data_IF_136485116376
#
_entry.id   IF_136485116376
#
_cell.length_a   1.000
_cell.length_b   1.000
_cell.length_c   1.000
_cell.angle_alpha   90.00
_cell.angle_beta   90.00
_cell.angle_gamma   90.00
#
_symmetry.space_group_name_H-M   'P 1'
#
loop_
_entity.id
_entity.type
_entity.pdbx_description
1 polymer ?
#
# COMPACT_ATOMS: atom_id res chain seq x y z
N UNK A 1 21.98 19.55 -24.94
CA UNK A 1 22.05 17.99 -24.24
C UNK A 1 21.47 18.68 -22.84
N UNK A 2 21.73 20.04 -22.08
CA UNK A 2 21.36 20.61 -20.86
C UNK A 2 19.71 20.60 -20.68
N UNK A 3 18.81 21.19 -21.74
CA UNK A 3 17.81 21.20 -22.12
C UNK A 3 16.69 20.20 -22.12
N UNK A 4 17.63 19.03 -22.27
CA UNK A 4 17.08 17.88 -22.31
C UNK A 4 17.18 17.22 -21.15
N UNK A 5 18.26 17.07 -20.44
CA UNK A 5 18.50 16.79 -18.50
C UNK A 5 17.33 17.66 -17.60
N UNK A 6 17.28 18.99 -18.49
CA UNK A 6 15.92 20.05 -17.45
C UNK A 6 14.50 19.31 -17.23
N UNK A 7 14.48 19.26 -19.04
CA UNK A 7 12.72 18.87 -19.16
C UNK A 7 12.93 17.37 -18.37
N UNK A 8 13.50 16.41 -18.48
CA UNK A 8 13.73 15.58 -17.58
C UNK A 8 13.63 15.51 -16.17
N UNK A 9 14.35 16.26 -15.56
CA UNK A 9 14.16 16.94 -14.09
C UNK A 9 12.78 17.29 -13.65
N UNK A 10 12.34 18.57 -14.85
CA UNK A 10 11.18 18.84 -14.41
C UNK A 10 9.77 17.86 -14.69
N UNK A 11 9.86 17.43 -15.77
CA UNK A 11 8.95 16.07 -15.47
C UNK A 11 8.52 15.29 -14.30
N UNK A 12 10.08 14.71 -13.73
CA UNK A 12 9.96 14.20 -12.73
C UNK A 12 9.60 14.98 -11.23
N UNK A 13 9.86 15.83 -11.35
CA UNK A 13 9.41 17.02 -10.18
C UNK A 13 8.02 17.83 -10.39
N UNK A 14 7.53 17.02 -11.55
CA UNK A 14 5.78 17.79 -11.48
C UNK A 14 5.72 19.02 -11.14
N UNK A 15 7.21 19.81 -11.54
CA UNK A 15 6.55 21.30 -11.25
C UNK A 15 6.86 22.08 -10.14
N UNK A 16 7.00 21.49 -8.97
CA UNK A 16 7.63 21.64 -7.93
C UNK A 16 8.82 22.39 -7.41
N UNK A 17 9.83 23.45 -7.24
CA UNK A 17 10.90 23.54 -6.78
C UNK A 17 10.94 22.55 -5.51
N UNK A 18 12.02 22.02 -5.28
CA UNK A 18 12.89 21.29 -4.09
C UNK A 18 13.12 22.76 -3.39
N UNK A 19 12.81 22.42 -2.30
CA UNK A 19 13.76 23.79 -1.30
C UNK A 19 14.54 23.11 -0.47
N UNK A 20 14.35 21.89 -0.33
CA UNK A 20 15.13 20.76 0.71
C UNK A 20 15.40 19.03 0.56
N UNK A 21 16.32 18.57 0.68
CA UNK A 21 16.66 17.53 1.00
C UNK A 21 15.62 16.54 1.60
N UNK A 22 14.90 16.77 2.23
CA UNK A 22 13.88 16.36 2.79
C UNK A 22 12.74 16.04 1.98
N UNK A 23 12.43 16.98 0.89
CA UNK A 23 11.53 16.85 0.18
C UNK A 23 11.55 15.92 -1.38
N UNK A 24 12.77 15.22 -1.50
CA UNK A 24 13.17 14.30 -2.55
C UNK A 24 13.02 12.74 -1.73
N UNK A 25 13.12 13.02 -0.59
CA UNK A 25 12.76 11.34 0.26
C UNK A 25 11.38 11.07 0.31
N UNK A 26 10.98 12.53 0.45
CA UNK A 26 9.33 12.31 0.42
C UNK A 26 8.54 11.94 -0.74
N UNK A 27 9.07 12.20 -1.25
CA UNK A 27 8.89 12.04 -3.13
C UNK A 27 8.53 10.08 -3.53
N UNK A 28 9.68 9.95 -3.09
CA UNK A 28 10.66 8.42 -3.06
C UNK A 28 9.67 7.36 -2.09
N UNK A 29 8.86 8.19 -0.92
CA UNK A 29 8.41 7.44 0.31
C UNK A 29 7.80 5.87 -0.45
N UNK A 30 6.87 6.02 -0.93
CA UNK A 30 6.01 4.61 -2.09
C UNK A 30 7.15 3.63 -2.16
N UNK A 31 7.53 3.90 -3.59
CA UNK A 31 8.95 3.65 -3.66
C UNK A 31 10.29 2.22 -2.79
N UNK A 32 10.60 2.93 -1.32
CA UNK A 32 11.12 2.44 -0.17
C UNK A 32 10.48 1.63 0.49
N UNK A 33 9.34 2.24 0.70
CA UNK A 33 8.50 1.44 1.76
C UNK A 33 7.40 0.56 1.55
N UNK A 34 6.77 0.53 0.09
CA UNK A 34 5.91 -0.22 -0.37
C UNK A 34 6.16 -0.64 -1.62
N UNK A 35 5.49 -1.92 -1.52
CA UNK A 35 5.70 -3.28 -2.91
C UNK A 35 4.30 -2.84 -3.66
N UNK A 36 4.44 -2.82 -4.67
CA UNK A 36 3.33 -2.78 -5.87
C UNK A 36 2.84 -4.27 -6.10
N UNK A 37 1.85 -4.64 -5.73
CA UNK A 37 1.47 -6.10 -5.54
C UNK A 37 0.64 -6.01 -6.89
N UNK A 38 -0.08 -5.14 -7.47
CA UNK A 38 -0.33 -4.60 -9.12
C UNK A 38 0.44 -4.92 -10.03
N UNK A 39 1.93 -4.80 -10.12
CA UNK A 39 3.13 -4.56 -10.78
C UNK A 39 3.51 -5.95 -11.11
N UNK A 40 3.38 -6.73 -9.70
CA UNK A 40 3.91 -7.88 -9.58
C UNK A 40 2.94 -9.06 -9.97
N UNK A 41 1.50 -8.97 -10.18
CA UNK A 41 0.88 -9.54 -10.54
C UNK A 41 0.72 -9.39 -12.19
N UNK A 42 1.19 -8.58 -13.11
CA UNK A 42 0.97 -7.69 -14.00
C UNK A 42 2.78 -8.90 -14.53
N UNK A 43 3.46 -8.70 -13.71
CA UNK A 43 4.65 -9.45 -13.99
C UNK A 43 4.88 -11.07 -14.07
N UNK A 44 3.67 -11.49 -13.49
CA UNK A 44 3.76 -13.17 -13.07
C UNK A 44 4.08 -13.51 -11.86
N UNK A 45 4.69 -12.99 -11.16
CA UNK A 45 5.33 -13.31 -9.64
C UNK A 45 4.61 -13.36 -8.80
N UNK A 46 3.29 -13.26 -8.53
CA UNK A 46 2.04 -14.23 -7.53
C UNK A 46 1.66 -15.29 -7.92
N UNK A 47 1.97 -16.09 -7.03
CA UNK A 47 1.37 -17.62 -6.71
C UNK A 47 -0.37 -17.27 -7.06
N UNK A 48 -0.79 -17.90 -7.90
CA UNK A 48 -2.55 -18.26 -7.93
C UNK A 48 -3.13 -18.58 -6.48
N UNK A 49 -3.80 -17.86 -5.76
CA UNK A 49 -4.63 -18.06 -4.84
C UNK A 49 -6.19 -18.97 -5.12
N UNK A 50 -5.89 -20.04 -4.28
CA UNK A 50 -7.05 -20.85 -4.33
C UNK A 50 -7.46 -21.09 -3.22
N UNK A 51 -9.45 -21.02 -3.22
CA UNK A 51 -9.93 -21.70 -2.15
C UNK A 51 -10.19 -20.18 -1.63
N UNK A 52 -9.92 -19.04 -2.14
CA UNK A 52 -10.42 -17.46 -1.17
C UNK A 52 -11.23 -16.52 -2.45
N UNK A 53 -12.34 -17.31 -2.66
CA UNK A 53 -13.12 -16.53 -3.66
C UNK A 53 -13.93 -15.57 -2.73
N UNK A 54 -14.45 -16.26 -1.71
CA UNK A 54 -15.65 -15.56 -0.92
C UNK A 54 -15.07 -14.64 0.06
N UNK A 55 -14.01 -14.68 0.20
CA UNK A 55 -13.37 -13.53 1.41
C UNK A 55 -12.87 -12.31 0.36
N UNK A 56 -12.28 -12.51 -1.00
CA UNK A 56 -11.98 -11.68 -2.28
C UNK A 56 -13.50 -10.89 -2.68
N UNK A 57 -14.19 -11.69 -2.90
CA UNK A 57 -15.46 -11.29 -3.23
C UNK A 57 -16.06 -10.20 -2.03
N UNK A 58 -16.17 -10.62 -0.75
CA UNK A 58 -16.08 -9.98 0.00
C UNK A 58 -15.44 -8.47 0.50
N UNK A 59 -14.46 -8.73 0.49
CA UNK A 59 -13.36 -7.37 0.21
C UNK A 59 -13.77 -6.55 -0.89
N UNK A 60 -13.97 -7.12 -2.03
CA UNK A 60 -14.42 -6.39 -3.07
C UNK A 60 -15.77 -5.57 -2.71
N UNK A 61 -16.43 -6.31 -1.91
CA UNK A 61 -17.81 -5.50 -2.22
C UNK A 61 -17.74 -4.37 -0.63
N UNK A 62 -16.77 -4.46 0.09
CA UNK A 62 -16.60 -3.76 1.01
C UNK A 62 -15.76 -2.51 0.35
N UNK A 63 -14.60 -2.56 -0.49
CA UNK A 63 -13.89 -1.55 -0.93
C UNK A 63 -15.17 -0.68 -1.94
N UNK A 64 -16.31 -1.30 -2.47
CA UNK A 64 -17.27 -0.52 -3.48
C UNK A 64 -18.20 0.26 -2.42
N UNK A 65 -17.78 0.58 -1.31
CA UNK A 65 -18.84 1.02 -0.60
C UNK A 65 -18.95 2.39 -0.31
N UNK A 66 -19.67 3.37 -0.51
CA UNK A 66 -19.52 4.56 -0.69
C UNK A 66 -18.55 5.34 0.84
N UNK A 67 -19.23 4.66 1.80
CA UNK A 67 -18.93 5.12 3.27
C UNK A 67 -18.39 3.50 3.61
N UNK A 68 -17.60 3.50 4.99
CA UNK A 68 -16.58 2.20 5.41
C UNK A 68 -16.19 1.92 4.49
N UNK A 69 -15.54 2.07 3.69
CA UNK A 69 -15.15 1.10 2.36
C UNK A 69 -13.44 0.82 3.19
N UNK A 70 -13.33 0.71 3.87
CA UNK A 70 -11.77 0.20 4.14
C UNK A 70 -12.29 -1.11 5.04
N UNK A 71 -11.84 -2.57 4.35
CA UNK A 71 -11.88 -3.81 5.07
C UNK A 71 -10.88 -4.12 5.98
N UNK A 72 -11.14 -4.90 6.79
CA UNK A 72 -10.18 -5.34 8.00
C UNK A 72 -10.16 -6.60 7.87
N UNK A 73 -9.05 -7.60 7.70
CA UNK A 73 -9.21 -9.03 7.41
C UNK A 73 -8.81 -9.48 8.71
N UNK A 74 -9.32 -10.23 9.57
CA UNK A 74 -8.89 -10.51 11.23
C UNK A 74 -8.89 -12.25 10.76
N UNK A 75 -7.77 -12.53 11.70
CA UNK A 75 -7.49 -14.32 10.95
C UNK A 75 -5.95 -14.26 12.27
N UNK A 76 -6.24 -15.82 12.63
CA UNK A 76 -4.78 -16.21 13.35
C UNK A 76 -3.27 -15.88 12.08
N UNK A 77 -2.38 -16.01 12.99
CA UNK A 77 -0.85 -15.78 11.69
C UNK A 77 -1.04 -17.06 10.80
N UNK A 78 -0.78 -16.83 9.52
CA UNK A 78 -0.71 -18.02 8.78
C UNK A 78 -1.62 -18.42 8.08
N UNK A 79 -3.14 -18.32 8.11
CA UNK A 79 -4.32 -18.31 7.70
C UNK A 79 -4.41 -18.06 6.06
N UNK A 80 -3.69 -17.15 5.79
CA UNK A 80 -3.18 -16.48 3.99
C UNK A 80 -3.86 -15.17 3.90
N UNK A 81 -3.66 -14.42 5.38
CA UNK A 81 -4.57 -13.13 4.79
C UNK A 81 -3.78 -12.34 3.45
N UNK A 82 -2.28 -12.16 3.57
CA UNK A 82 -1.89 -11.67 2.61
C UNK A 82 -1.95 -12.39 1.36
N UNK A 83 -2.20 -13.69 0.61
CA UNK A 83 -2.95 -14.31 -0.61
C UNK A 83 -4.32 -13.67 -0.42
N UNK A 84 -5.06 -13.62 0.21
CA UNK A 84 -6.36 -12.43 -0.08
C UNK A 84 -6.25 -11.37 -1.00
N UNK A 85 -4.97 -10.86 -0.73
CA UNK A 85 -5.03 -9.12 -1.11
C UNK A 85 -4.34 -9.78 -2.59
N UNK A 86 -3.20 -10.90 -2.53
CA UNK A 86 -2.50 -10.66 -3.81
C UNK A 86 -3.51 -11.31 -4.81
N UNK A 87 -4.90 -12.45 -4.59
CA UNK A 87 -5.48 -12.44 -5.01
C UNK A 87 -6.47 -11.46 -5.89
N UNK A 88 -6.81 -10.78 -4.90
CA UNK A 88 -7.33 -9.51 -5.20
C UNK A 88 -6.92 -8.34 -6.56
N UNK A 89 -5.24 -8.50 -6.63
CA UNK A 89 -4.23 -7.73 -7.68
C UNK A 89 -4.19 -8.94 -8.64
N UNK A 90 -4.46 -9.92 -9.08
CA UNK A 90 -4.66 -10.99 -9.75
C UNK A 90 -5.85 -10.63 -10.32
N UNK A 91 -6.98 -10.29 -9.71
CA UNK A 91 -8.22 -9.97 -9.87
C UNK A 91 -8.50 -8.63 -11.22
N UNK A 92 -8.02 -7.75 -10.51
CA UNK A 92 -7.85 -6.34 -10.78
C UNK A 92 -6.88 -6.34 -12.48
N UNK A 93 -5.97 -6.90 -12.32
CA UNK A 93 -5.44 -7.27 -13.77
C UNK A 93 -6.21 -7.98 -14.42
N UNK A 94 -6.38 -9.27 -14.51
CA UNK A 94 -7.61 -10.00 -15.04
C UNK A 94 -9.26 -9.21 -15.48
N UNK A 95 -9.11 -7.96 -14.66
CA UNK A 95 -10.23 -7.41 -15.23
C UNK A 95 -11.52 -7.85 -14.70
N UNK A 96 -11.39 -8.85 -13.59
CA UNK A 96 -12.68 -9.40 -12.94
C UNK A 96 -12.91 -8.89 -11.76
N UNK A 97 -13.06 -7.47 -11.54
CA UNK A 97 -13.45 -6.80 -10.74
C UNK A 97 -14.39 -5.33 -11.47
N UNK A 98 -15.31 -5.28 -10.81
CA UNK A 98 -16.22 -3.76 -10.93
C UNK A 98 -15.38 -3.03 -11.66
N UNK A 99 -15.87 -1.76 -12.62
CA UNK A 99 -15.22 -0.66 -13.40
C UNK A 99 -14.61 0.01 -12.15
N UNK A 100 -14.84 0.64 -11.45
CA UNK A 100 -14.54 1.49 -10.04
C UNK A 100 -13.17 1.05 -9.41
N UNK A 101 -12.95 -0.49 -9.39
CA UNK A 101 -11.18 -1.01 -9.12
C UNK A 101 -10.18 -1.05 -10.05
N UNK A 102 -10.71 -1.42 -11.64
CA UNK A 102 -10.06 -2.05 -12.53
C UNK A 102 -8.99 -0.75 -12.90
N UNK A 103 -9.14 0.04 -12.37
CA UNK A 103 -7.66 1.39 -12.68
C UNK A 103 -7.44 1.07 -11.32
N UNK A 104 -7.03 1.17 -9.94
CA UNK A 104 -6.99 0.77 -8.65
C UNK A 104 -5.67 -0.01 -8.57
N UNK A 105 -4.09 0.39 -8.21
CA UNK A 105 -3.16 0.16 -7.37
C UNK A 105 -3.21 -0.54 -6.58
N UNK A 106 -3.01 -1.75 -6.26
CA UNK A 106 -2.33 -2.44 -4.78
C UNK A 106 -0.56 -2.06 -4.31
N UNK A 107 -0.98 -1.04 -3.63
CA UNK A 107 0.53 -0.98 -2.82
C UNK A 107 0.44 -2.14 -1.07
N UNK A 108 1.46 -2.27 -0.96
CA UNK A 108 1.57 -3.11 0.47
C UNK A 108 2.80 -2.41 1.28
N UNK A 109 2.50 -1.85 2.25
CA UNK A 109 3.69 -1.10 3.01
C UNK A 109 4.19 -2.27 3.96
N UNK A 110 5.37 -2.19 3.98
CA UNK A 110 6.55 -2.71 4.68
C UNK A 110 6.77 -1.79 6.08
N UNK A 111 5.96 -2.24 7.20
CA UNK A 111 6.10 -1.36 8.26
C UNK A 111 7.64 -1.76 8.65
N UNK A 112 8.15 -3.07 8.24
CA UNK A 112 9.36 -3.70 9.21
C UNK A 112 10.59 -2.51 8.35
N UNK A 113 10.08 -2.28 6.73
CA UNK A 113 11.31 -1.12 6.96
C UNK A 113 11.06 0.18 7.09
N UNK A 114 10.03 0.84 7.51
CA UNK A 114 9.72 1.75 8.62
C UNK A 114 10.41 1.96 9.23
N UNK A 115 10.16 0.85 10.54
CA UNK A 115 10.85 0.31 11.49
C UNK A 115 12.38 0.54 11.49
N UNK A 116 12.82 0.03 10.34
CA UNK A 116 14.26 -0.52 10.17
C UNK A 116 14.99 0.88 10.51
N UNK A 117 16.00 1.22 11.05
CA UNK A 117 16.67 2.29 11.12
C UNK A 117 16.09 3.47 12.23
N UNK A 118 15.02 3.61 11.81
CA UNK A 118 14.51 4.75 13.20
C UNK A 118 15.21 4.90 14.31
N UNK A 119 15.78 5.54 14.90
CA UNK A 119 16.58 5.65 16.33
C UNK A 119 15.52 6.02 17.22
N UNK A 120 14.41 6.99 16.65
CA UNK A 120 13.36 7.55 17.37
C UNK A 120 11.98 7.40 17.09
N UNK A 121 10.98 7.38 17.98
CA UNK A 121 9.62 7.20 17.53
C UNK A 121 9.30 8.53 16.32
N UNK A 122 10.32 9.20 16.19
CA UNK A 122 9.44 10.81 15.87
C UNK A 122 10.03 10.27 14.07
N UNK A 123 10.89 9.53 13.93
CA UNK A 123 11.61 9.33 12.49
C UNK A 123 10.56 8.28 11.56
N UNK A 124 9.93 7.20 12.85
CA UNK A 124 8.73 6.24 12.20
C UNK A 124 7.69 7.70 11.61
N UNK A 125 7.20 8.30 12.80
CA UNK A 125 6.03 9.04 12.15
C UNK A 125 6.59 9.88 11.44
N UNK A 126 7.58 10.57 10.91
CA UNK A 126 7.81 11.76 9.62
C UNK A 126 8.12 10.47 8.75
N UNK A 127 8.49 9.26 8.24
CA UNK A 127 8.29 8.24 7.47
C UNK A 127 7.02 7.88 6.86
N UNK A 128 6.31 7.79 8.14
CA UNK A 128 4.76 7.64 8.04
C UNK A 128 3.84 8.79 7.34
N UNK A 129 4.18 9.72 7.92
CA UNK A 129 3.81 11.33 6.95
C UNK A 129 4.33 11.39 5.65
N UNK A 130 5.33 10.90 5.37
CA UNK A 130 6.03 10.92 3.65
C UNK A 130 5.12 9.83 3.18
N UNK A 131 4.56 9.02 3.37
CA UNK A 131 4.12 7.69 2.37
C UNK A 131 2.76 8.11 2.18
N UNK A 132 1.82 8.97 3.10
CA UNK A 132 0.73 9.12 3.59
C UNK A 132 0.68 10.71 2.73
N UNK A 133 1.35 11.46 2.30
CA UNK A 133 1.47 12.39 1.80
C UNK A 133 1.43 12.22 0.31
N UNK A 134 2.57 11.46 -0.19
CA UNK A 134 2.88 10.93 -1.82
C UNK A 134 1.17 10.06 -1.86
N UNK A 135 0.81 9.46 -1.31
CA UNK A 135 -0.86 8.61 -1.33
C UNK A 135 -1.79 9.53 -1.71
N UNK A 136 -1.79 10.69 -0.87
CA UNK A 136 -3.03 11.87 -1.14
C UNK A 136 -2.83 12.23 -2.37
N UNK A 137 -1.34 12.39 -2.72
CA UNK A 137 -0.98 13.08 -4.28
C UNK A 137 -1.45 12.20 -5.64
N UNK A 138 -1.46 11.00 -5.47
CA UNK A 138 -2.34 10.05 -6.27
C UNK A 138 -3.94 9.84 -6.11
N UNK A 139 -4.53 10.86 -5.85
CA UNK A 139 -5.75 11.20 -6.07
C UNK A 139 -7.13 10.12 -5.99
N UNK A 140 -6.66 9.04 -5.64
CA UNK A 140 -7.59 7.54 -4.82
C UNK A 140 -7.85 6.94 -5.82
N UNK A 141 -6.44 6.65 -6.72
CA UNK A 141 -6.15 4.99 -7.50
C UNK A 141 -5.54 4.00 -6.94
N UNK A 142 -4.74 4.76 -5.54
CA UNK A 142 -4.34 3.60 -4.52
C UNK A 142 -5.28 2.75 -3.90
N UNK A 143 -5.24 1.64 -3.29
CA UNK A 143 -5.29 0.48 -2.40
C UNK A 143 -4.09 0.81 -1.66
N UNK A 144 -4.26 1.19 -0.19
CA UNK A 144 -2.57 0.93 0.36
C UNK A 144 -3.12 -0.40 1.30
N UNK A 145 -2.61 -1.41 1.56
CA UNK A 145 -2.48 -2.84 1.90
C UNK A 145 -1.35 -2.60 3.03
N UNK A 146 -1.96 -2.67 4.81
CA UNK A 146 -1.07 -2.66 5.82
C UNK A 146 -1.17 -3.92 6.58
N UNK A 147 -0.04 -4.57 6.03
CA UNK A 147 0.64 -5.76 6.82
C UNK A 147 1.02 -6.03 8.49
N UNK A 148 0.16 -5.97 9.30
CA UNK A 148 1.18 -6.45 10.74
C UNK A 148 1.61 -7.45 10.94
N UNK A 149 3.11 -7.33 10.43
CA UNK A 149 4.00 -8.98 10.84
C UNK A 149 5.08 -8.44 12.04
N UNK A 150 4.09 -7.80 12.89
CA UNK A 150 5.29 -7.12 14.03
C UNK A 150 5.11 -8.10 15.28
N UNK A 151 5.20 -9.86 14.73
CA UNK A 151 4.86 -10.62 15.83
C UNK A 151 6.00 -10.60 16.72
N UNK A 152 7.75 -10.35 16.12
CA UNK A 152 8.92 -10.78 16.38
C UNK A 152 9.36 -9.79 17.72
N UNK A 153 9.08 -8.55 17.90
CA UNK A 153 9.08 -7.23 18.26
C UNK A 153 8.79 -6.84 19.63
N UNK A 154 7.37 -6.91 20.10
CA UNK A 154 6.41 -6.54 20.82
C UNK A 154 6.07 -7.23 22.21
N UNK A 155 7.15 -8.23 22.97
CA UNK A 155 7.19 -8.82 24.04
C UNK A 155 6.37 -8.17 25.23
N UNK A 156 5.78 -6.81 25.20
CA UNK A 156 5.40 -6.37 26.59
C UNK A 156 3.78 -5.38 26.00
N UNK A 157 3.53 -5.99 24.86
CA UNK A 157 1.37 -5.80 24.78
C UNK A 157 0.95 -6.96 24.87
N UNK A 158 0.69 -7.44 26.07
CA UNK A 158 -0.36 -8.84 26.37
C UNK A 158 -1.63 -8.14 25.40
N UNK A 159 -1.72 -8.37 24.72
CA UNK A 159 -3.47 -8.33 23.99
C UNK A 159 -3.48 -9.49 23.49
N UNK A 160 -5.03 -10.36 22.86
CA UNK A 160 -4.38 -11.30 22.18
C UNK A 160 -4.62 -10.98 21.02
N UNK A 161 -3.44 -11.23 20.28
CA UNK A 161 -3.37 -10.61 18.45
C UNK A 161 -4.16 -11.27 17.88
N UNK A 162 -5.43 -9.98 17.47
CA UNK A 162 -5.84 -10.52 16.23
C UNK A 162 -5.03 -9.50 15.34
N UNK A 163 -4.73 -10.07 14.48
CA UNK A 163 -3.71 -9.21 13.47
C UNK A 163 -4.46 -9.15 12.52
N UNK A 164 -4.27 -7.54 12.24
CA UNK A 164 -5.74 -6.84 11.43
C UNK A 164 -4.66 -6.25 10.15
N UNK A 165 -5.13 -6.43 9.27
CA UNK A 165 -4.91 -6.06 7.88
C UNK A 165 -5.82 -4.82 7.87
N UNK A 166 -5.44 -3.29 7.31
CA UNK A 166 -6.22 -2.74 6.94
C UNK A 166 -5.83 -2.36 5.29
N UNK A 167 -6.95 -2.70 4.68
CA UNK A 167 -6.99 -1.64 3.41
C UNK A 167 -7.57 -0.39 3.48
N UNK A 168 -7.23 0.48 2.68
CA UNK A 168 -7.46 2.35 3.05
C UNK A 168 -7.37 2.34 1.51
N UNK A 169 -8.62 2.54 1.35
CA UNK A 169 -9.03 3.60 0.26
C UNK A 169 -8.96 5.18 0.58
N UNK A 170 -8.33 5.70 -0.26
CA UNK A 170 -8.53 7.42 -0.23
C UNK A 170 -9.91 7.90 -0.87
N UNK A 171 -9.70 8.24 -0.15
CA UNK A 171 -11.75 9.40 -0.43
C UNK A 171 -11.41 10.44 -1.20
N UNK A 172 -11.70 10.52 -2.67
CA UNK A 172 -11.78 11.78 -3.29
C UNK A 172 -12.77 12.69 -2.35
N UNK A 173 -12.19 14.18 -1.82
CA UNK A 173 -13.43 15.02 -1.32
C UNK A 173 -13.60 15.63 -2.50
#
# INVERSE_FOLDING_TARGET
>A
DEKIVEQSIQKIRMNKTVSDASDEDVRQALKKYCIDLTKLAEEGKLDPVIGRDDEIRRTIQVLQRRTKNNPVLIGEPGVGKTAIIEGLALRIINREVPETLRSKKILSLDLGQLIAGAKFRGDFEERLKAVLSELKSMQGEVILFIDERSEEHTSELQSPCNLVCRLLLEKKK
#
